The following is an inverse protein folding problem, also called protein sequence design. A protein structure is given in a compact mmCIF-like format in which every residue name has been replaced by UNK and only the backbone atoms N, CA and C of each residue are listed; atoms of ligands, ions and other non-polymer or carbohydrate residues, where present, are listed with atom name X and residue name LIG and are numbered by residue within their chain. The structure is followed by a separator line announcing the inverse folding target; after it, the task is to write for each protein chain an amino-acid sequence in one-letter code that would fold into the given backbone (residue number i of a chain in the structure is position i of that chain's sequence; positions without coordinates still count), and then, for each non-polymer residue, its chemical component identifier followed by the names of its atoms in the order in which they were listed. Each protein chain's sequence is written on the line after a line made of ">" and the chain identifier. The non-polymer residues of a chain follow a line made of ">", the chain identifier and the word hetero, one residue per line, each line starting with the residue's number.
data_IF_920098042890
#
_entry.id   IF_920098042890
#
_cell.length_a   1.000
_cell.length_b   1.000
_cell.length_c   1.000
_cell.angle_alpha   90.00
_cell.angle_beta   90.00
_cell.angle_gamma   90.00
#
_symmetry.space_group_name_H-M   'P 1'
#
loop_
_entity.id
_entity.type
_entity.pdbx_description
1 polymer ?
#
# COMPACT_ATOMS: atom_id res chain seq x y z
N UNK A 1 18.08 11.92 -45.75
CA UNK A 1 17.53 10.88 -45.30
C UNK A 1 17.24 9.74 -45.67
N UNK A 2 17.73 8.64 -45.64
CA UNK A 2 17.15 7.71 -46.52
C UNK A 2 16.15 6.88 -46.04
N UNK A 3 15.29 6.48 -47.02
CA UNK A 3 14.19 5.68 -46.34
C UNK A 3 14.13 4.51 -45.24
N UNK A 4 15.59 3.73 -45.17
CA UNK A 4 15.84 3.07 -44.13
C UNK A 4 15.91 3.56 -42.72
N UNK A 5 16.13 4.60 -42.82
CA UNK A 5 16.42 5.14 -41.29
C UNK A 5 15.05 5.42 -40.71
N UNK A 6 14.06 6.00 -41.31
CA UNK A 6 12.91 6.23 -40.69
C UNK A 6 11.89 4.93 -40.31
N UNK A 7 11.98 3.80 -41.11
CA UNK A 7 11.60 2.80 -40.90
C UNK A 7 12.09 1.84 -39.53
N UNK A 8 13.35 2.33 -39.35
CA UNK A 8 14.19 1.34 -37.88
C UNK A 8 13.32 2.75 -36.77
N UNK A 9 13.07 3.55 -36.99
CA UNK A 9 13.09 4.38 -35.78
C UNK A 9 10.96 4.34 -35.61
N UNK A 10 10.28 3.85 -36.61
CA UNK A 10 8.52 3.46 -36.17
C UNK A 10 8.97 1.81 -35.45
N UNK A 11 10.34 0.96 -36.19
CA UNK A 11 10.16 -0.16 -35.40
C UNK A 11 10.75 0.07 -33.84
N UNK A 12 11.77 0.55 -33.60
CA UNK A 12 11.88 1.10 -32.64
C UNK A 12 11.34 1.23 -31.09
N UNK A 13 10.20 2.54 -32.34
CA UNK A 13 8.89 3.04 -31.33
C UNK A 13 7.94 1.52 -30.80
N UNK A 14 7.73 1.03 -31.92
CA UNK A 14 6.55 -0.11 -31.76
C UNK A 14 6.92 -1.21 -30.60
N UNK A 15 8.61 -1.42 -30.69
CA UNK A 15 9.44 -2.30 -29.49
C UNK A 15 9.70 -1.72 -28.51
N UNK A 16 9.13 -0.03 -28.21
CA UNK A 16 9.28 0.41 -27.20
C UNK A 16 7.60 0.74 -26.50
N UNK A 17 6.61 -0.11 -26.57
CA UNK A 17 5.48 0.39 -26.00
C UNK A 17 4.63 -0.74 -26.35
N UNK A 18 5.27 -1.98 -26.28
CA UNK A 18 4.09 -3.53 -26.37
C UNK A 18 4.34 -4.71 -24.88
N UNK A 19 4.41 -3.87 -23.83
CA UNK A 19 3.76 -3.80 -22.28
C UNK A 19 2.75 -3.29 -21.92
N UNK A 20 1.42 -3.08 -21.96
CA UNK A 20 0.85 -2.19 -20.76
C UNK A 20 1.51 -1.96 -19.72
N UNK A 21 1.74 -0.96 -19.14
CA UNK A 21 2.69 -0.55 -18.05
C UNK A 21 1.59 -1.08 -16.94
N UNK A 22 1.55 -1.86 -16.25
CA UNK A 22 1.03 -2.86 -15.15
C UNK A 22 0.63 -1.61 -14.07
N UNK A 23 -0.54 -1.24 -14.07
CA UNK A 23 -1.27 -0.30 -13.20
C UNK A 23 -1.25 -0.95 -11.63
N UNK A 24 -0.23 -0.34 -10.84
CA UNK A 24 -0.30 -0.64 -9.78
C UNK A 24 -0.81 0.05 -8.54
N UNK A 25 -1.47 -0.38 -7.85
CA UNK A 25 -1.96 0.51 -6.81
C UNK A 25 -1.80 0.49 -5.39
N UNK A 26 -1.19 1.49 -5.00
CA UNK A 26 -0.70 1.35 -3.28
C UNK A 26 -2.05 2.14 -2.41
N UNK A 27 -2.06 1.24 -1.66
CA UNK A 27 -3.41 1.16 -0.72
C UNK A 27 -2.69 1.35 0.80
N UNK A 28 -3.96 2.12 1.31
CA UNK A 28 -4.02 1.89 3.14
C UNK A 28 -5.24 2.35 3.40
N UNK A 29 -5.79 2.37 4.65
CA UNK A 29 -6.93 2.87 4.95
C UNK A 29 -6.81 3.06 6.49
N UNK A 30 -7.80 3.77 6.80
CA UNK A 30 -7.89 4.11 8.50
C UNK A 30 -9.24 3.68 9.00
N UNK A 31 -9.52 3.59 10.58
CA UNK A 31 -10.73 2.76 10.25
C UNK A 31 -11.30 3.83 11.50
N UNK A 32 -12.88 3.26 11.66
CA UNK A 32 -13.52 4.45 12.73
C UNK A 32 -13.67 4.10 14.04
N UNK A 33 -13.20 2.88 14.14
CA UNK A 33 -13.36 1.79 15.59
C UNK A 33 -11.86 1.02 16.00
N UNK A 34 -11.28 1.57 16.83
CA UNK A 34 -10.08 0.43 17.50
C UNK A 34 -10.74 -1.09 17.32
N UNK A 35 -9.79 -1.86 17.74
CA UNK A 35 -9.98 -3.33 17.99
C UNK A 35 -11.03 -3.42 19.74
N UNK A 36 -10.39 -2.64 20.72
CA UNK A 36 -11.23 -2.56 22.11
C UNK A 36 -13.18 -2.38 21.73
N UNK A 37 -12.98 -1.33 20.74
CA UNK A 37 -14.66 -1.25 20.26
C UNK A 37 -15.32 -2.10 19.88
N UNK A 38 -14.53 -2.72 19.03
CA UNK A 38 -15.32 -4.20 18.28
C UNK A 38 -15.11 -4.93 19.03
N UNK A 39 -14.45 -5.36 20.31
CA UNK A 39 -14.66 -6.71 21.17
C UNK A 39 -13.23 -7.71 20.51
N UNK A 40 -12.40 -6.53 19.99
CA UNK A 40 -10.95 -7.76 19.52
C UNK A 40 -10.47 -8.09 18.40
N UNK A 41 -9.63 -8.97 17.83
CA UNK A 41 -9.12 -8.85 16.47
C UNK A 41 -10.16 -9.66 15.73
N UNK A 42 -10.79 -10.53 16.35
CA UNK A 42 -12.25 -11.07 15.42
C UNK A 42 -12.60 -10.61 14.40
N UNK A 43 -13.14 -9.48 14.86
CA UNK A 43 -13.91 -8.40 14.52
C UNK A 43 -13.36 -7.42 13.94
N UNK A 44 -12.46 -7.82 12.78
CA UNK A 44 -12.19 -6.37 12.26
C UNK A 44 -13.03 -5.88 11.48
N UNK A 45 -13.83 -6.54 10.54
CA UNK A 45 -15.10 -6.18 9.49
C UNK A 45 -16.32 -5.31 10.55
N UNK A 46 -15.78 -5.03 11.35
CA UNK A 46 -16.89 -4.35 12.30
C UNK A 46 -16.19 -2.91 12.62
N UNK A 47 -14.80 -2.71 12.49
CA UNK A 47 -14.12 -1.70 12.52
C UNK A 47 -14.88 -0.45 11.69
N UNK A 48 -15.28 -0.38 10.64
CA UNK A 48 -15.34 0.37 9.70
C UNK A 48 -14.60 1.44 9.17
N UNK A 49 -14.88 1.79 7.98
CA UNK A 49 -13.66 2.76 7.31
C UNK A 49 -14.14 4.48 7.54
N UNK A 50 -12.87 4.76 8.07
CA UNK A 50 -12.46 6.04 8.20
C UNK A 50 -12.39 7.10 6.70
N UNK A 51 -11.15 6.78 6.34
CA UNK A 51 -10.97 6.96 5.14
C UNK A 51 -9.70 5.87 4.60
N UNK A 52 -9.69 6.15 3.41
CA UNK A 52 -8.62 4.95 2.97
C UNK A 52 -8.07 6.25 1.56
N UNK A 53 -6.49 5.74 1.34
CA UNK A 53 -6.03 6.60 0.07
C UNK A 53 -5.07 5.38 -0.84
N UNK A 54 -5.54 6.32 -2.03
CA UNK A 54 -4.61 4.86 -3.09
C UNK A 54 -3.62 5.81 -4.06
N UNK A 55 -3.13 5.47 -4.20
CA UNK A 55 -1.72 5.85 -5.25
C UNK A 55 -1.74 4.81 -6.47
N UNK A 56 -2.10 5.66 -7.87
CA UNK A 56 -2.26 4.51 -8.90
C UNK A 56 -1.13 5.16 -10.02
N UNK A 57 -0.15 3.65 -10.65
CA UNK A 57 0.60 4.17 -11.42
C UNK A 57 0.14 4.77 -13.09
N UNK A 58 -0.90 3.90 -13.10
CA UNK A 58 -1.84 4.73 -14.23
C UNK A 58 -2.04 5.82 -14.65
N UNK A 59 -2.41 6.65 -13.40
CA UNK A 59 -2.88 7.69 -13.07
C UNK A 59 -1.78 8.86 -12.75
N UNK A 60 -1.05 8.05 -12.06
CA UNK A 60 -0.01 8.91 -11.48
C UNK A 60 -0.54 10.06 -10.19
N UNK A 61 -1.91 9.62 -9.77
CA UNK A 61 -2.61 10.48 -8.64
C UNK A 61 -3.36 9.87 -7.29
N UNK A 62 -2.48 10.21 -6.31
CA UNK A 62 -3.37 9.93 -5.23
C UNK A 62 -5.68 10.61 -5.14
N UNK A 63 -5.67 9.23 -4.55
CA UNK A 63 -7.01 9.56 -4.81
C UNK A 63 -7.67 8.75 -3.09
N UNK A 64 -8.88 9.69 -2.57
CA UNK A 64 -9.13 9.87 -1.80
C UNK A 64 -10.69 9.24 -1.20
N UNK A 65 -10.87 8.29 0.01
CA UNK A 65 -12.31 7.45 -0.28
C UNK A 65 -12.50 7.64 1.20
N UNK A 66 -13.59 7.68 1.56
CA UNK A 66 -14.41 7.78 2.76
C UNK A 66 -15.78 6.19 3.13
N UNK A 67 -16.37 6.58 4.03
CA UNK A 67 -17.26 5.45 3.70
C UNK A 67 -18.33 5.67 2.88
N UNK A 68 -18.74 6.63 2.72
CA UNK A 68 -19.92 7.12 1.39
C UNK A 68 -19.13 6.63 0.39
N UNK A 69 -18.28 7.26 -0.73
CA UNK A 69 -17.29 6.70 -1.81
C UNK A 69 -16.39 5.19 -1.62
N UNK A 70 -16.81 4.52 -0.37
CA UNK A 70 -16.14 2.86 -0.47
C UNK A 70 -16.43 1.73 -1.87
N UNK A 71 -18.00 1.89 -2.50
CA UNK A 71 -17.87 1.33 -3.65
C UNK A 71 -16.45 1.50 -4.95
N UNK A 72 -16.26 2.69 -4.94
CA UNK A 72 -15.45 3.76 -6.21
C UNK A 72 -14.35 2.88 -5.66
N UNK A 73 -13.54 2.88 -4.41
CA UNK A 73 -12.46 2.49 -3.85
C UNK A 73 -12.40 0.63 -4.15
N UNK A 74 -13.36 0.33 -4.00
CA UNK A 74 -13.39 -1.57 -4.65
C UNK A 74 -13.26 -1.70 -5.55
N UNK A 75 -14.15 -1.02 -6.37
CA UNK A 75 -13.84 -0.91 -8.25
C UNK A 75 -12.53 -0.64 -8.13
N UNK A 76 -11.86 0.47 -8.10
CA UNK A 76 -10.01 0.71 -8.08
C UNK A 76 -9.14 -0.24 -7.92
N UNK A 77 -9.51 -1.03 -6.51
CA UNK A 77 -8.69 -1.98 -6.03
C UNK A 77 -8.70 -3.19 -6.65
N UNK A 78 -10.46 -3.50 -7.44
CA UNK A 78 -10.69 -4.86 -8.41
C UNK A 78 -10.13 -4.65 -9.99
N UNK A 79 -9.72 -3.02 -10.45
CA UNK A 79 -9.10 -3.31 -11.81
C UNK A 79 -7.83 -2.82 -11.95
N UNK A 80 -7.02 -3.06 -10.74
CA UNK A 80 -5.78 -2.98 -10.01
C UNK A 80 -5.07 -4.00 -10.81
N UNK A 81 -4.01 -4.02 -11.99
CA UNK A 81 -3.21 -5.47 -11.98
C UNK A 81 -2.55 -5.96 -10.88
N UNK A 82 -2.13 -5.26 -9.69
CA UNK A 82 -1.39 -5.59 -8.50
C UNK A 82 -2.02 -4.31 -7.45
N UNK A 83 -2.57 -5.31 -6.47
CA UNK A 83 -2.34 -4.06 -5.58
C UNK A 83 -1.00 -4.05 -4.29
N UNK A 84 -0.74 -3.25 -3.88
CA UNK A 84 0.35 -3.45 -2.58
C UNK A 84 0.30 -2.07 -1.77
N UNK A 85 0.28 -2.82 -0.41
CA UNK A 85 -0.17 -2.30 1.05
C UNK A 85 0.60 -3.03 1.75
N UNK A 86 0.31 -2.54 3.20
CA UNK A 86 1.32 -2.92 4.64
C UNK A 86 -0.11 -3.43 5.06
N UNK A 87 0.55 -4.95 5.22
CA UNK A 87 -0.30 -5.85 6.60
C UNK A 87 -2.03 -6.03 5.66
N UNK A 88 -2.09 -5.15 4.66
CA UNK A 88 -3.28 -5.42 3.50
C UNK A 88 -4.48 -6.63 3.65
N UNK A 89 -3.19 -8.18 3.64
CA UNK A 89 -4.45 -8.97 3.59
C UNK A 89 -4.71 -9.61 5.32
N UNK A 90 -4.48 -8.68 6.09
CA UNK A 90 -4.66 -9.57 7.04
C UNK A 90 -5.64 -8.42 7.68
N UNK A 91 -5.65 -7.07 7.47
CA UNK A 91 -6.30 -6.26 8.25
C UNK A 91 -7.28 -5.20 6.88
N UNK A 92 -6.45 -4.80 6.44
CA UNK A 92 -7.39 -3.56 5.31
C UNK A 92 -8.73 -4.23 4.66
N UNK A 93 -7.81 -5.51 4.09
CA UNK A 93 -9.26 -6.87 3.53
C UNK A 93 -10.23 -6.91 4.41
N UNK A 94 -9.48 -7.30 5.80
CA UNK A 94 -10.79 -7.56 6.48
C UNK A 94 -11.51 -6.27 6.99
N UNK A 95 -10.89 -5.15 7.12
CA UNK A 95 -12.18 -4.32 6.72
C UNK A 95 -13.05 -3.76 6.11
N UNK A 96 -12.98 -3.73 5.15
CA UNK A 96 -13.52 -4.02 3.36
C UNK A 96 -14.11 -4.92 3.80
N UNK A 97 -14.22 -6.36 3.96
CA UNK A 97 -15.61 -7.18 3.62
C UNK A 97 -16.41 -6.28 5.03
N UNK A 98 -16.41 -5.26 5.10
CA UNK A 98 -18.23 -4.91 6.20
C UNK A 98 -18.81 -4.41 4.90
N UNK A 99 -18.37 -4.03 3.69
CA UNK A 99 -18.59 -3.58 2.80
C UNK A 99 -19.06 -4.25 1.25
N UNK A 100 -18.53 -5.51 1.70
CA UNK A 100 -18.08 -6.41 -0.23
C UNK A 100 -17.95 -7.40 0.20
N UNK A 101 -18.69 -8.77 -0.42
CA UNK A 101 -18.99 -9.77 -0.86
C UNK A 101 -17.51 -10.24 -1.54
N UNK A 102 -17.20 -9.54 -2.23
CA UNK A 102 -15.89 -10.07 -3.24
C UNK A 102 -14.67 -10.32 -2.24
N UNK A 103 -14.23 -11.77 -2.42
CA UNK A 103 -13.08 -12.05 -1.92
C UNK A 103 -11.90 -11.71 -2.22
N UNK A 104 -11.61 -10.40 -1.86
CA UNK A 104 -10.49 -9.49 -1.86
C UNK A 104 -9.26 -9.85 -1.92
N UNK A 105 -9.12 -10.88 -1.16
CA UNK A 105 -7.98 -11.79 -1.09
C UNK A 105 -7.55 -12.27 -2.61
N UNK A 106 -8.36 -12.65 -3.39
CA UNK A 106 -8.02 -13.53 -4.75
C UNK A 106 -7.26 -12.30 -5.67
N UNK A 107 -7.04 -10.95 -5.09
CA UNK A 107 -6.46 -10.15 -6.10
C UNK A 107 -5.24 -10.11 -6.01
N UNK A 108 -4.39 -9.94 -7.22
CA UNK A 108 -2.82 -10.01 -7.51
C UNK A 108 -2.39 -8.48 -6.02
N UNK A 109 -2.07 -9.35 -4.84
CA UNK A 109 -1.67 -8.75 -3.90
C UNK A 109 -0.02 -8.69 -3.89
N UNK A 110 0.79 -7.55 -3.57
CA UNK A 110 1.95 -7.64 -2.56
C UNK A 110 1.56 -7.01 -1.01
N UNK A 111 1.62 -7.96 -0.22
CA UNK A 111 1.62 -7.42 1.25
C UNK A 111 2.83 -7.47 2.00
N UNK A 112 3.71 -6.19 2.00
CA UNK A 112 4.91 -5.98 2.38
C UNK A 112 5.14 -7.14 3.66
N UNK A 113 4.37 -6.92 4.56
CA UNK A 113 4.60 -6.99 5.95
C UNK A 113 4.20 -8.60 5.98
N UNK A 114 3.63 -9.55 5.86
CA UNK A 114 3.12 -10.66 5.11
C UNK A 114 4.71 -11.07 4.51
N UNK A 115 5.38 -10.56 3.33
CA UNK A 115 6.36 -11.49 2.80
C UNK A 115 7.58 -10.97 3.61
N UNK A 116 7.65 -9.69 4.56
CA UNK A 116 9.04 -9.77 5.31
C UNK A 116 8.72 -10.59 6.59
N UNK A 117 7.38 -11.31 6.91
CA UNK A 117 6.85 -12.29 7.67
C UNK A 117 7.81 -13.66 7.21
N UNK A 118 7.23 -13.69 6.09
CA UNK A 118 7.59 -15.26 5.62
C UNK A 118 8.72 -15.38 5.85
N UNK A 119 10.09 -14.48 5.61
CA UNK A 119 11.19 -14.44 5.26
C UNK A 119 11.97 -13.95 6.85
N UNK A 120 11.54 -13.29 7.73
CA UNK A 120 12.63 -13.18 8.79
C UNK A 120 11.76 -14.10 9.97
N UNK A 121 10.75 -14.94 10.00
CA UNK A 121 9.80 -15.16 10.88
C UNK A 121 9.42 -14.31 12.09
N UNK A 122 9.40 -13.21 11.75
CA UNK A 122 8.53 -11.74 12.47
C UNK A 122 8.35 -10.77 11.57
N UNK A 123 7.28 -9.77 12.42
CA UNK A 123 6.78 -8.92 12.24
C UNK A 123 7.70 -7.67 12.37
N UNK A 124 8.08 -6.71 11.42
CA UNK A 124 8.33 -4.89 11.55
C UNK A 124 7.62 -4.38 11.37
N UNK A 125 7.45 -3.23 11.80
CA UNK A 125 6.72 -2.27 11.90
C UNK A 125 6.60 -1.11 10.42
N UNK A 126 5.91 -0.74 9.49
CA UNK A 126 6.10 0.00 8.35
C UNK A 126 7.14 1.08 8.48
N UNK A 127 6.78 1.87 9.84
CA UNK A 127 7.87 3.12 10.41
C UNK A 127 9.29 2.45 10.35
N UNK A 128 9.27 1.03 11.21
CA UNK A 128 11.14 0.83 11.33
C UNK A 128 11.96 0.29 9.79
N UNK A 129 10.69 -0.28 9.22
CA UNK A 129 11.52 -0.48 7.89
C UNK A 129 11.80 1.05 6.70
N UNK A 130 10.91 1.68 6.67
CA UNK A 130 10.79 2.86 6.65
C UNK A 130 12.67 3.64 6.98
N UNK A 131 12.71 4.19 7.92
CA UNK A 131 13.57 4.21 8.71
C UNK A 131 14.97 3.52 8.22
N UNK A 132 14.76 2.19 8.18
CA UNK A 132 16.22 1.65 7.97
C UNK A 132 16.70 1.60 6.87
N UNK A 133 15.17 1.28 5.85
CA UNK A 133 15.62 1.59 3.88
C UNK A 133 15.98 3.17 3.63
N UNK A 134 15.16 4.08 4.02
CA UNK A 134 14.83 4.81 3.36
C UNK A 134 15.32 6.26 4.12
N UNK A 135 15.94 6.25 5.34
CA UNK A 135 16.25 7.31 5.61
C UNK A 135 15.13 8.35 6.14
N UNK A 136 13.80 7.51 6.29
CA UNK A 136 12.83 8.41 6.63
C UNK A 136 12.54 8.53 8.02
N UNK A 137 11.68 9.59 8.69
CA UNK A 137 11.64 9.75 10.39
C UNK A 137 10.17 9.28 10.47
N UNK A 138 10.15 9.69 11.17
CA UNK A 138 8.51 8.95 12.16
C UNK A 138 7.51 9.22 11.86
N UNK A 139 6.69 8.24 11.27
CA UNK A 139 5.09 8.68 10.58
C UNK A 139 4.12 9.09 11.91
N UNK A 140 3.42 9.41 12.26
CA UNK A 140 2.19 9.46 13.72
C UNK A 140 1.97 7.54 13.31
N UNK A 141 1.19 7.38 14.91
CA UNK A 141 0.79 6.26 15.40
C UNK A 141 -0.36 6.19 14.91
N UNK A 142 -1.03 4.66 14.38
CA UNK A 142 -2.48 4.57 14.10
C UNK A 142 -3.42 4.53 15.64
N UNK A 143 -3.23 4.88 16.44
CA UNK A 143 -3.76 5.24 17.72
C UNK A 143 -3.94 6.61 17.49
N UNK A 144 -3.27 7.71 17.04
CA UNK A 144 -3.49 8.97 16.77
C UNK A 144 -4.43 8.53 15.29
N UNK A 145 -4.70 8.52 14.60
CA UNK A 145 -5.60 8.18 13.90
C UNK A 145 -6.95 8.08 14.15
N UNK A 146 -7.42 7.14 14.63
CA UNK A 146 -8.53 6.86 15.55
C UNK A 146 -9.21 7.95 16.95
N UNK A 147 -7.59 8.81 17.46
CA UNK A 147 -8.16 10.07 17.61
C UNK A 147 -9.25 11.11 16.64
N UNK A 148 -7.86 11.19 15.87
CA UNK A 148 -8.47 12.45 14.65
C UNK A 148 -9.88 12.04 14.05
N UNK A 149 -10.34 10.69 14.28
CA UNK A 149 -11.40 10.35 13.32
C UNK A 149 -12.62 11.11 14.51
N UNK A 150 -12.25 10.27 15.95
CA UNK A 150 -13.08 10.97 16.95
C UNK A 150 -13.39 12.40 17.21
N UNK A 151 -12.24 13.03 16.58
CA UNK A 151 -12.61 14.41 16.84
C UNK A 151 -12.91 15.51 15.43
N UNK A 152 -13.70 14.37 14.40
CA UNK A 152 -13.79 15.41 13.25
C UNK A 152 -12.44 16.19 12.34
N UNK A 153 -11.28 15.40 12.72
CA UNK A 153 -10.14 15.77 11.79
C UNK A 153 -9.77 15.35 10.57
N UNK A 154 -10.61 15.09 9.80
CA UNK A 154 -10.90 14.45 8.85
C UNK A 154 -9.47 14.79 7.77
N UNK A 155 -8.64 16.04 7.82
CA UNK A 155 -8.12 16.60 6.87
C UNK A 155 -6.44 15.73 7.25
N UNK A 156 -6.09 16.02 8.26
CA UNK A 156 -4.87 15.21 9.34
C UNK A 156 -5.19 14.04 9.18
N UNK A 157 -6.39 13.38 9.27
CA UNK A 157 -6.50 11.77 9.02
C UNK A 157 -6.30 11.33 7.68
N UNK A 158 -6.53 12.07 6.49
CA UNK A 158 -6.25 11.67 5.25
C UNK A 158 -4.53 12.01 5.04
N UNK A 159 -4.09 13.36 5.45
CA UNK A 159 -2.64 13.53 5.06
C UNK A 159 -1.85 12.27 5.74
N UNK A 160 -2.20 11.49 6.77
CA UNK A 160 -2.05 10.38 7.78
C UNK A 160 -1.90 9.49 6.53
N UNK A 161 -2.86 9.11 6.60
CA UNK A 161 -3.18 7.94 5.30
C UNK A 161 -2.08 7.78 4.38
N UNK A 162 -2.49 8.95 3.39
CA UNK A 162 -1.77 9.41 2.37
C UNK A 162 -0.33 9.18 3.05
N UNK A 163 0.35 9.69 3.30
CA UNK A 163 1.97 9.65 4.39
C UNK A 163 2.07 8.20 4.00
N UNK A 164 1.43 7.26 4.79
CA UNK A 164 1.89 5.75 5.08
C UNK A 164 1.49 5.10 3.49
N UNK A 165 0.77 5.72 2.74
CA UNK A 165 0.96 5.04 1.07
C UNK A 165 1.91 5.36 0.26
N UNK A 166 2.08 6.65 0.70
CA UNK A 166 3.38 7.36 -0.18
C UNK A 166 4.79 5.99 0.69
N UNK A 167 4.79 6.02 1.81
CA UNK A 167 6.33 5.39 2.46
C UNK A 167 6.06 3.77 2.04
N UNK A 168 5.08 3.37 2.05
CA UNK A 168 4.79 1.87 1.32
C UNK A 168 4.91 2.06 -0.45
N UNK A 169 4.68 2.86 -0.74
CA UNK A 169 4.62 2.75 -2.38
C UNK A 169 6.49 3.23 -2.25
N UNK A 170 7.10 4.05 -1.61
CA UNK A 170 8.76 3.89 -1.97
C UNK A 170 9.62 2.93 -1.35
N UNK A 171 8.86 1.83 -0.34
CA UNK A 171 9.75 0.78 0.00
C UNK A 171 9.63 -0.16 -0.95
N UNK A 172 8.55 -0.31 -1.28
CA UNK A 172 7.97 -1.09 -2.85
C UNK A 172 9.17 -0.79 -3.81
N UNK A 173 9.15 0.24 -4.20
CA UNK A 173 9.94 0.64 -5.38
C UNK A 173 11.24 0.67 -5.34
N UNK A 174 12.02 0.89 -3.91
CA UNK A 174 13.25 0.37 -3.42
C UNK A 174 13.70 -0.68 -3.34
N UNK A 175 12.56 -1.80 -2.97
CA UNK A 175 13.03 -3.59 -3.04
C UNK A 175 12.83 -3.68 -4.35
N UNK A 176 12.05 -3.34 -5.06
CA UNK A 176 11.55 -4.20 -7.06
C UNK A 176 13.04 -3.69 -7.29
N UNK A 177 13.90 -2.25 -7.33
CA UNK A 177 14.81 -2.12 -7.90
C UNK A 177 15.99 -2.65 -7.45
N UNK A 178 16.55 -2.85 -6.07
CA UNK A 178 17.50 -2.83 -5.20
C UNK A 178 17.31 -4.59 -4.71
N UNK A 179 16.20 -5.29 -4.66
CA UNK A 179 15.82 -6.59 -4.55
C UNK A 179 16.23 -6.85 -2.77
N UNK A 180 16.43 -6.29 -2.02
CA UNK A 180 16.28 -6.10 -0.65
C UNK A 180 15.43 -5.11 -0.21
N UNK A 181 14.95 -4.89 1.25
CA UNK A 181 14.42 -4.04 2.19
C UNK A 181 15.58 -4.19 3.21
N UNK A 182 15.77 -2.92 4.24
CA UNK A 182 16.36 -2.49 5.15
C UNK A 182 15.67 -2.61 6.81
N UNK A 183 16.48 -3.32 7.70
CA UNK A 183 15.69 -3.35 9.00
C UNK A 183 16.97 -3.32 9.93
N UNK A 184 16.76 -2.79 11.43
CA UNK A 184 17.46 -2.99 12.55
C UNK A 184 17.23 -4.28 13.45
N UNK A 185 18.31 -5.33 13.00
CA UNK A 185 17.85 -6.22 14.74
C UNK A 185 17.78 -5.90 16.25
N UNK A 186 17.76 -6.64 16.85
CA UNK A 186 17.54 -6.40 18.25
C UNK A 186 18.72 -5.98 18.73
N UNK A 187 20.10 -5.59 18.26
CA UNK A 187 21.01 -5.07 18.38
C UNK A 187 21.65 -3.93 17.62
N UNK A 188 20.74 -3.04 17.41
CA UNK A 188 20.81 -2.07 16.56
C UNK A 188 21.43 -2.60 15.14
N UNK A 189 21.79 -3.75 14.58
CA UNK A 189 22.69 -3.54 13.65
C UNK A 189 21.58 -3.80 12.41
N UNK A 190 22.00 -3.11 11.17
CA UNK A 190 21.48 -2.60 9.78
C UNK A 190 21.58 -4.06 9.35
N UNK A 191 20.69 -4.57 9.15
CA UNK A 191 20.18 -6.07 8.26
C UNK A 191 19.87 -5.82 6.70
N UNK A 192 19.56 -6.70 5.86
CA UNK A 192 19.25 -6.46 4.78
C UNK A 192 17.84 -7.66 4.66
N UNK A 193 16.74 -7.75 4.22
CA UNK A 193 15.58 -8.92 3.78
C UNK A 193 15.71 -8.53 2.41
N UNK A 194 16.41 -10.17 1.58
CA UNK A 194 15.97 -10.29 0.22
C UNK A 194 14.79 -10.11 0.03
N UNK A 195 13.97 -9.16 -1.07
CA UNK A 195 12.50 -9.37 -1.56
C UNK A 195 12.70 -9.72 -3.29
N UNK A 196 11.47 -10.09 -3.52
CA UNK A 196 10.99 -10.78 -4.97
C UNK A 196 9.76 -9.96 -5.37
N UNK A 197 9.36 -8.69 -5.45
CA UNK A 197 9.06 -7.82 -6.34
C UNK A 197 8.96 -7.46 -7.36
#
# INVERSE_FOLDING_TARGET
>A
MTPACVENAKLLAHWMWEGEMKNVVFFDLETQRSFDDVGGRHNIKHMGLSVAVTYSTATAEYRHYTEENVNDLIAELKAADMVVGFNVLSFDYEVLRGYTDYPLKRLPTVDILADIHRTLGFRLSLDSLANATLGLGKSANGLQAIRWWRQGKIKELMEYCQNDVDVTRQLYEFGREHKYVQYRDRRWRMKKVPVNW
#
